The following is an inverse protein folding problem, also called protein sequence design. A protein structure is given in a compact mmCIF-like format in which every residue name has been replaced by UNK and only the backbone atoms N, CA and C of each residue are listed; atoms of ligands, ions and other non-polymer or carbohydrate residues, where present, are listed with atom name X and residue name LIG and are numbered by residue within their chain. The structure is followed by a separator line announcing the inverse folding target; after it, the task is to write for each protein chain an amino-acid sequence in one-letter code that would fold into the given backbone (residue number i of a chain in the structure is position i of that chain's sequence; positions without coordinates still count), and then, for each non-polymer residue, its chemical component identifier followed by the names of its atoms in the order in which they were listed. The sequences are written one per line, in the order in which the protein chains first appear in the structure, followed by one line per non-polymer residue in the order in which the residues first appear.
data_IF_592302817842
#
_entry.id   IF_592302817842
#
_cell.length_a   1.000
_cell.length_b   1.000
_cell.length_c   1.000
_cell.angle_alpha   90.00
_cell.angle_beta   90.00
_cell.angle_gamma   90.00
#
_symmetry.space_group_name_H-M   'P 1'
#
loop_
_entity.id
_entity.type
_entity.pdbx_description
1 polymer ?
#
# COMPACT_ATOMS: atom_id res chain seq x y z
N UNK A 1 24.47 -18.13 0.60
CA UNK A 1 23.48 -18.59 -0.02
C UNK A 1 22.55 -17.25 -0.22
N UNK A 2 21.51 -16.62 -0.73
CA UNK A 2 20.92 -15.47 -0.97
C UNK A 2 19.63 -15.72 -0.62
N UNK A 3 18.10 -14.97 -0.31
CA UNK A 3 16.94 -15.24 -0.26
C UNK A 3 16.16 -14.39 -1.09
N UNK A 4 14.98 -14.54 -1.99
CA UNK A 4 14.72 -13.58 -2.53
C UNK A 4 13.85 -12.63 -1.95
N UNK A 5 13.56 -11.70 -2.29
CA UNK A 5 12.21 -10.60 -1.84
C UNK A 5 11.10 -10.83 -2.40
N UNK A 6 9.60 -11.80 -1.56
CA UNK A 6 8.50 -12.08 -2.00
C UNK A 6 7.30 -11.18 -1.64
N UNK A 7 6.47 -10.75 -2.62
CA UNK A 7 5.78 -10.19 -2.61
C UNK A 7 4.05 -10.88 -2.77
N UNK A 8 3.10 -10.63 -1.67
CA UNK A 8 1.71 -11.06 -2.35
C UNK A 8 1.27 -11.75 -3.68
N UNK A 9 0.91 -12.60 -4.14
CA UNK A 9 0.84 -13.30 -5.10
C UNK A 9 1.97 -13.71 -6.13
N UNK A 10 2.82 -13.92 -5.71
CA UNK A 10 4.24 -14.37 -6.78
C UNK A 10 4.52 -15.30 -6.18
N UNK A 11 4.54 -16.08 -6.91
CA UNK A 11 5.36 -17.70 -7.12
C UNK A 11 6.57 -18.20 -7.32
N UNK A 12 6.93 -18.64 -6.26
CA UNK A 12 8.50 -18.66 -5.96
C UNK A 12 9.13 -19.91 -4.85
N UNK A 13 9.94 -20.70 -5.31
CA UNK A 13 10.79 -21.37 -5.05
C UNK A 13 11.06 -21.47 -3.04
N UNK A 14 11.03 -20.40 -2.76
CA UNK A 14 11.40 -19.68 -1.49
C UNK A 14 10.51 -19.26 -0.72
N UNK A 15 9.23 -19.34 -1.35
CA UNK A 15 7.49 -19.50 -0.63
C UNK A 15 7.88 -20.65 0.46
N UNK A 16 7.57 -22.25 0.12
CA UNK A 16 7.31 -22.69 1.27
C UNK A 16 8.30 -22.48 2.11
N UNK A 17 9.55 -22.09 2.01
CA UNK A 17 10.72 -22.17 2.89
C UNK A 17 10.27 -20.92 3.81
N UNK A 18 9.72 -19.76 3.35
CA UNK A 18 8.74 -18.90 4.25
C UNK A 18 7.98 -19.48 5.12
N UNK A 19 6.79 -19.84 4.77
CA UNK A 19 6.13 -20.53 5.28
C UNK A 19 6.41 -21.60 6.51
N UNK A 20 7.32 -22.36 5.82
CA UNK A 20 7.95 -23.63 7.08
C UNK A 20 8.24 -22.72 8.38
N UNK A 21 8.99 -21.35 7.94
CA UNK A 21 9.82 -20.38 9.14
C UNK A 21 8.82 -19.77 9.96
N UNK A 22 7.29 -19.15 9.05
CA UNK A 22 6.74 -18.69 9.63
C UNK A 22 5.48 -19.24 10.34
N UNK A 23 5.06 -20.49 9.99
CA UNK A 23 3.94 -21.13 11.08
C UNK A 23 4.32 -21.24 12.12
N UNK A 24 5.75 -21.77 12.82
CA UNK A 24 6.15 -22.28 13.99
C UNK A 24 5.75 -20.64 14.98
N UNK A 25 6.74 -19.77 14.47
CA UNK A 25 6.68 -18.02 14.62
C UNK A 25 5.37 -17.55 15.06
N UNK A 26 4.07 -17.74 14.00
CA UNK A 26 2.65 -17.17 14.14
C UNK A 26 2.42 -18.20 16.04
N UNK A 27 2.49 -19.49 15.64
CA UNK A 27 1.74 -20.30 16.95
C UNK A 27 2.95 -19.97 18.43
N UNK A 28 4.24 -19.72 18.21
CA UNK A 28 4.44 -18.93 19.08
C UNK A 28 3.74 -17.44 19.96
N UNK A 29 3.84 -16.52 18.61
CA UNK A 29 2.73 -15.30 18.69
C UNK A 29 1.57 -15.48 19.14
N UNK A 30 0.51 -17.20 19.45
CA UNK A 30 -0.20 -16.73 19.90
C UNK A 30 -1.58 -16.58 18.57
N UNK A 31 -0.63 -16.40 17.91
CA UNK A 31 -1.62 -16.22 16.03
C UNK A 31 -1.70 -17.69 15.79
N UNK A 32 -2.72 -18.35 15.99
CA UNK A 32 -3.24 -19.95 16.15
C UNK A 32 -3.65 -19.91 14.34
N UNK A 33 -5.32 -18.94 14.61
CA UNK A 33 -5.69 -19.26 13.58
C UNK A 33 -5.43 -18.54 12.00
N UNK A 34 -4.13 -17.76 12.07
CA UNK A 34 -3.41 -17.66 10.79
C UNK A 34 -2.38 -19.04 10.65
N UNK A 35 -1.68 -18.89 11.12
CA UNK A 35 -0.89 -20.27 11.46
C UNK A 35 -1.24 -21.52 10.70
N UNK A 36 -2.58 -22.09 11.29
CA UNK A 36 -3.38 -22.92 10.63
C UNK A 36 -3.96 -23.09 9.11
N UNK A 37 -4.23 -21.62 9.01
CA UNK A 37 -4.63 -21.57 7.00
C UNK A 37 -3.44 -21.97 6.24
N UNK A 38 -1.99 -21.80 6.45
CA UNK A 38 -1.04 -21.70 5.32
C UNK A 38 -0.60 -23.28 5.22
N UNK A 39 -0.72 -23.16 3.99
CA UNK A 39 -0.16 -24.64 3.32
C UNK A 39 0.88 -24.66 2.95
N UNK A 40 2.16 -25.24 3.66
CA UNK A 40 3.34 -25.40 3.67
C UNK A 40 4.46 -25.19 2.00
N UNK A 41 3.04 -26.52 1.53
CA UNK A 41 3.92 -26.66 0.20
C UNK A 41 4.34 -26.46 -1.01
N UNK A 42 2.68 -25.35 -1.06
CA UNK A 42 2.61 -24.28 -2.51
C UNK A 42 3.84 -23.20 -2.48
N UNK A 43 4.11 -23.21 -3.70
CA UNK A 43 4.91 -21.83 -3.77
C UNK A 43 3.99 -20.84 -4.24
N UNK A 44 3.11 -20.61 -4.34
CA UNK A 44 2.90 -19.95 -4.35
C UNK A 44 2.40 -18.89 -2.72
N UNK A 45 2.53 -17.33 -2.88
CA UNK A 45 2.33 -16.17 -1.64
C UNK A 45 1.44 -16.16 -1.41
N UNK A 46 0.50 -16.68 -1.49
CA UNK A 46 -0.84 -16.41 -1.64
C UNK A 46 -1.33 -15.87 -0.36
N UNK A 47 -3.15 -15.93 -0.33
CA UNK A 47 -3.50 -14.52 0.86
C UNK A 47 -3.64 -14.95 2.25
N UNK A 48 -3.73 -16.10 2.67
CA UNK A 48 -3.47 -17.07 3.84
C UNK A 48 -1.86 -16.78 4.42
N UNK A 49 -0.98 -16.71 3.44
CA UNK A 49 0.26 -16.60 3.67
C UNK A 49 0.55 -14.87 3.83
N UNK A 50 -0.13 -14.22 3.21
CA UNK A 50 0.09 -12.34 3.22
C UNK A 50 -0.68 -12.22 4.62
N UNK A 51 -1.75 -13.00 5.04
CA UNK A 51 -2.18 -12.46 5.97
C UNK A 51 -1.29 -13.10 7.44
N UNK A 52 -0.49 -14.01 7.30
CA UNK A 52 0.11 -14.60 8.49
C UNK A 52 1.33 -13.65 8.84
N UNK A 53 1.77 -12.93 7.22
CA UNK A 53 3.03 -12.24 7.25
C UNK A 53 2.86 -10.73 8.02
N UNK A 54 1.57 -10.26 8.05
CA UNK A 54 1.63 -9.12 8.14
C UNK A 54 0.93 -9.19 9.39
N UNK A 55 0.79 -10.28 10.28
CA UNK A 55 0.48 -10.39 11.92
C UNK A 55 1.63 -10.79 12.38
N UNK A 56 2.68 -11.26 11.71
CA UNK A 56 4.09 -11.92 12.17
C UNK A 56 4.85 -10.38 12.26
N UNK A 57 4.57 -9.22 11.22
CA UNK A 57 5.18 -8.45 11.01
C UNK A 57 4.73 -7.19 12.31
N UNK A 58 3.23 -7.32 12.22
CA UNK A 58 2.89 -6.30 13.30
C UNK A 58 3.31 -6.56 14.84
N UNK A 59 3.59 -8.15 15.18
CA UNK A 59 3.54 -8.44 16.50
C UNK A 59 5.23 -8.29 16.85
N UNK A 60 6.10 -8.37 15.51
CA UNK A 60 7.55 -7.98 15.38
C UNK A 60 8.08 -6.68 15.36
N UNK A 61 7.15 -5.84 15.25
CA UNK A 61 7.11 -4.17 15.01
C UNK A 61 7.87 -3.47 13.31
N UNK A 62 7.22 -4.55 12.74
CA UNK A 62 7.92 -4.16 11.59
C UNK A 62 6.91 -3.57 10.31
N UNK A 63 7.51 -3.11 9.28
CA UNK A 63 6.59 -2.87 8.63
C UNK A 63 5.61 -3.69 7.97
N UNK A 64 4.05 -3.21 8.26
CA UNK A 64 3.37 -4.34 8.00
C UNK A 64 2.28 -4.08 6.03
N UNK A 65 3.42 -4.31 5.85
CA UNK A 65 3.36 -4.31 4.08
C UNK A 65 3.01 -5.62 3.51
N UNK A 66 3.21 -6.96 4.59
CA UNK A 66 2.44 -8.43 3.96
C UNK A 66 4.33 -8.52 2.59
N UNK A 67 5.21 -7.77 2.83
CA UNK A 67 6.13 -8.36 1.72
C UNK A 67 7.36 -8.83 2.44
N UNK A 68 8.05 -9.86 2.10
CA UNK A 68 9.39 -10.68 2.72
C UNK A 68 10.46 -9.26 2.43
N UNK A 69 11.04 -9.22 2.76
CA UNK A 69 12.15 -7.95 2.59
C UNK A 69 12.96 -8.56 4.03
N UNK A 70 14.41 -8.14 3.72
CA UNK A 70 15.10 -8.08 4.36
C UNK A 70 14.89 -7.92 5.95
N UNK A 71 14.22 -7.22 6.64
CA UNK A 71 14.00 -7.41 7.74
C UNK A 71 13.16 -8.34 8.24
N UNK A 72 11.91 -8.63 7.40
CA UNK A 72 10.80 -9.68 7.67
C UNK A 72 11.82 -11.48 7.91
N UNK A 73 12.81 -11.81 6.41
CA UNK A 73 13.73 -12.49 6.27
C UNK A 73 14.63 -12.91 7.95
N UNK A 74 14.68 -11.80 8.05
CA UNK A 74 16.05 -11.28 9.73
C UNK A 74 15.20 -12.12 11.28
N UNK A 75 13.82 -11.31 11.12
CA UNK A 75 12.91 -11.53 12.26
C UNK A 75 12.21 -13.31 11.87
N UNK A 76 12.65 -13.68 10.92
CA UNK A 76 12.26 -14.84 10.77
C UNK A 76 13.84 -16.20 11.00
N UNK A 77 14.86 -15.39 11.09
CA UNK A 77 15.90 -16.15 11.71
C UNK A 77 16.84 -16.34 10.42
N UNK A 78 16.68 -15.83 9.53
CA UNK A 78 17.26 -15.39 7.99
C UNK A 78 17.91 -14.34 7.79
N UNK A 79 19.54 -14.55 8.00
CA UNK A 79 20.42 -13.43 7.64
C UNK A 79 21.58 -13.64 6.69
N UNK A 80 20.62 -13.78 5.75
CA UNK A 80 21.17 -14.14 4.00
C UNK A 80 20.84 -13.12 3.45
N UNK A 81 22.07 -12.22 2.61
CA UNK A 81 21.39 -11.56 1.38
C UNK A 81 19.78 -11.53 0.90
N UNK A 82 19.50 -10.77 0.44
CA UNK A 82 18.05 -10.73 0.07
C UNK A 82 18.47 -10.35 -1.24
N UNK A 83 17.69 -10.62 -2.46
CA UNK A 83 18.46 -10.57 -3.58
C UNK A 83 16.65 -10.45 -4.57
N UNK A 84 16.67 -9.63 -5.58
CA UNK A 84 15.18 -9.80 -6.37
C UNK A 84 14.51 -8.46 -5.54
N UNK A 85 14.71 -7.88 -4.59
CA UNK A 85 14.36 -7.12 -4.00
C UNK A 85 13.95 -5.64 -4.43
N UNK A 86 12.45 -5.13 -4.79
CA UNK A 86 12.62 -4.00 -5.30
C UNK A 86 14.31 -2.83 -5.49
N UNK A 87 15.19 -2.54 -6.33
CA UNK A 87 15.96 -1.74 -6.45
C UNK A 87 15.11 -0.03 -5.92
N UNK A 88 15.25 0.56 -5.40
CA UNK A 88 14.86 2.10 -4.69
C UNK A 88 14.29 2.69 -5.87
N UNK A 89 13.01 2.51 -6.22
CA UNK A 89 12.60 2.92 -7.56
C UNK A 89 13.03 4.80 -7.48
N UNK A 90 13.77 5.23 -8.78
CA UNK A 90 13.79 6.47 -8.88
C UNK A 90 12.99 7.29 -8.99
N UNK A 91 12.99 8.35 -8.13
CA UNK A 91 11.11 9.10 -8.38
C UNK A 91 11.21 9.37 -9.63
N UNK A 92 10.32 9.42 -9.89
CA UNK A 92 9.47 9.90 -11.50
C UNK A 92 8.99 11.12 -10.71
N UNK A 93 9.39 12.18 -11.59
CA UNK A 93 9.37 13.45 -11.64
C UNK A 93 8.23 14.05 -12.31
N UNK A 94 6.84 13.54 -11.99
CA UNK A 94 5.61 14.14 -12.76
C UNK A 94 5.43 16.06 -12.24
N UNK A 95 4.92 16.54 -13.46
CA UNK A 95 4.65 17.73 -13.39
C UNK A 95 4.07 18.51 -12.30
N UNK A 96 4.92 18.95 -11.01
CA UNK A 96 4.05 19.30 -10.36
C UNK A 96 4.51 18.96 -8.59
N UNK A 97 4.99 17.83 -8.41
CA UNK A 97 5.91 17.52 -7.52
C UNK A 97 6.38 15.71 -7.39
N UNK A 98 7.27 15.44 -6.38
CA UNK A 98 7.79 14.08 -6.55
C UNK A 98 6.80 13.11 -6.12
N UNK A 99 6.61 12.24 -7.27
CA UNK A 99 6.00 10.87 -6.81
C UNK A 99 6.81 9.47 -7.02
N UNK A 100 6.76 8.85 -5.43
CA UNK A 100 7.81 7.66 -5.90
C UNK A 100 6.88 6.65 -5.95
N UNK A 101 7.01 5.65 -6.76
CA UNK A 101 5.91 4.19 -6.54
C UNK A 101 7.15 3.09 -6.39
N UNK A 102 6.61 2.68 -5.14
CA UNK A 102 7.08 1.78 -4.66
C UNK A 102 7.11 0.13 -5.43
N UNK A 103 7.95 -0.56 -5.05
CA UNK A 103 8.56 -1.54 -6.02
C UNK A 103 7.16 -2.75 -5.50
N UNK A 104 6.32 -3.51 -6.20
CA UNK A 104 5.52 -4.03 -6.35
C UNK A 104 3.96 -3.43 -6.08
N UNK A 105 3.73 -1.81 -6.29
CA UNK A 105 2.86 -1.33 -6.59
C UNK A 105 2.00 -1.44 -7.81
N UNK A 106 2.65 -1.97 -8.45
CA UNK A 106 1.95 -2.23 -10.06
C UNK A 106 1.98 -3.76 -10.36
N UNK A 107 1.24 -4.23 -11.13
CA UNK A 107 1.10 -5.61 -11.85
C UNK A 107 2.54 -5.18 -13.20
N UNK A 108 3.00 -6.33 -13.09
CA UNK A 108 4.04 -6.47 -14.37
C UNK A 108 2.94 -6.12 -15.81
N UNK A 109 3.75 -4.93 -16.56
CA UNK A 109 3.17 -4.43 -17.78
C UNK A 109 1.97 -3.92 -17.27
N UNK A 110 1.98 -3.18 -15.96
CA UNK A 110 0.63 -2.10 -15.94
C UNK A 110 0.90 -0.73 -15.14
N UNK A 111 0.42 0.00 -15.60
CA UNK A 111 1.09 1.49 -15.10
C UNK A 111 -0.41 2.01 -14.04
N UNK A 112 -0.23 3.00 -13.15
CA UNK A 112 -1.24 3.76 -12.83
C UNK A 112 -1.00 4.75 -13.83
N UNK A 113 -2.81 4.94 -14.02
CA UNK A 113 -2.65 6.35 -14.92
C UNK A 113 -1.91 7.62 -15.03
N UNK A 114 -1.89 8.09 -15.81
CA UNK A 114 -1.00 9.67 -15.71
C UNK A 114 -1.68 10.66 -14.91
N UNK A 115 -3.05 10.44 -14.77
CA UNK A 115 -4.08 11.41 -14.39
C UNK A 115 -4.24 11.17 -12.93
N UNK A 116 -4.15 10.06 -12.48
CA UNK A 116 -3.87 9.46 -10.92
C UNK A 116 -2.67 10.26 -10.40
N UNK A 117 -1.00 9.72 -11.29
CA UNK A 117 0.05 10.33 -10.73
C UNK A 117 0.12 12.01 -10.92
N UNK A 118 -0.56 12.74 -11.95
CA UNK A 118 -0.13 14.20 -11.45
C UNK A 118 -1.28 14.72 -10.39
N UNK A 119 -2.58 14.05 -9.85
CA UNK A 119 -3.36 14.34 -9.09
C UNK A 119 -2.24 14.15 -7.39
N UNK A 120 -1.94 13.07 -7.74
CA UNK A 120 -0.89 12.90 -6.37
C UNK A 120 0.25 13.53 -6.49
N UNK A 121 0.91 13.75 -7.70
CA UNK A 121 1.94 15.20 -7.59
C UNK A 121 1.69 16.22 -7.01
N UNK A 122 0.23 16.94 -7.70
CA UNK A 122 -0.31 18.28 -7.13
C UNK A 122 0.23 18.38 -5.94
N UNK A 123 -0.45 16.98 -4.77
CA UNK A 123 -0.44 16.75 -3.85
C UNK A 123 0.89 17.00 -3.07
N UNK A 124 1.93 16.04 -3.44
CA UNK A 124 2.96 16.26 -3.20
C UNK A 124 4.03 17.62 -2.89
N UNK A 125 3.72 18.31 -4.24
CA UNK A 125 3.72 20.04 -4.18
C UNK A 125 3.34 20.65 -3.25
N UNK A 126 1.85 20.14 -2.76
CA UNK A 126 1.11 21.44 -2.30
C UNK A 126 1.83 20.96 -0.67
N UNK A 127 2.11 19.58 -0.63
CA UNK A 127 2.29 19.24 1.27
C UNK A 127 4.55 19.87 1.18
N UNK A 128 4.94 19.78 -0.19
CA UNK A 128 5.93 20.30 -0.41
C UNK A 128 7.13 19.41 0.09
N UNK A 129 6.75 17.44 0.02
CA UNK A 129 7.34 16.72 0.12
C UNK A 129 7.15 15.44 -1.02
N UNK A 130 7.85 14.34 -1.19
CA UNK A 130 7.51 13.68 -2.18
C UNK A 130 6.81 12.54 -1.31
N UNK A 131 5.92 12.37 -1.92
CA UNK A 131 4.63 10.96 -2.07
C UNK A 131 5.01 9.72 -2.18
N UNK A 132 4.81 8.75 -1.66
CA UNK A 132 5.13 7.07 -1.90
C UNK A 132 3.48 6.40 -2.08
N UNK A 133 3.66 5.86 -3.55
CA UNK A 133 2.60 5.40 -3.60
C UNK A 133 3.05 3.51 -3.46
N UNK A 134 1.95 3.10 -2.54
CA UNK A 134 2.59 1.85 -1.81
C UNK A 134 1.52 0.30 -2.98
N UNK A 135 0.36 1.14 -3.19
CA UNK A 135 -0.15 0.03 -3.96
C UNK A 135 -0.85 0.71 -5.37
N UNK A 136 -0.88 0.49 -6.28
CA UNK A 136 -1.44 1.31 -7.63
C UNK A 136 -1.96 -0.19 -8.17
N UNK A 137 -1.70 -0.69 -9.51
CA UNK A 137 -2.26 -1.85 -9.91
C UNK A 137 -2.60 -3.02 -9.68
N UNK A 138 -1.81 -3.33 -8.46
CA UNK A 138 -1.50 -4.54 -8.02
C UNK A 138 -2.10 -4.62 -6.64
N UNK A 139 -3.82 -5.01 -7.42
CA UNK A 139 -4.86 -5.28 -6.17
C UNK A 139 -5.75 -5.97 -7.20
N UNK A 140 -6.62 -6.47 -6.32
CA UNK A 140 -7.59 -7.32 -6.65
C UNK A 140 -8.47 -6.94 -8.06
N UNK A 141 -8.92 -7.77 -8.88
CA UNK A 141 -9.42 -7.42 -10.07
C UNK A 141 -10.62 -6.81 -9.96
N UNK A 142 -11.34 -7.44 -8.95
CA UNK A 142 -12.73 -6.90 -8.84
C UNK A 142 -12.79 -6.39 -7.22
N UNK A 143 -13.64 -5.19 -7.43
CA UNK A 143 -13.85 -4.86 -5.94
C UNK A 143 -14.86 -5.36 -5.52
N UNK A 144 -15.59 -4.97 -4.34
CA UNK A 144 -16.24 -5.42 -3.35
C UNK A 144 -17.71 -5.58 -3.52
N UNK A 145 -18.34 -4.72 -4.92
CA UNK A 145 -19.25 -4.54 -5.37
C UNK A 145 -19.62 -4.90 -6.83
N UNK A 146 -18.38 -6.15 -7.02
CA UNK A 146 -18.37 -6.95 -8.43
C UNK A 146 -17.91 -6.17 -9.83
N UNK A 147 -17.34 -5.10 -9.47
CA UNK A 147 -16.95 -3.90 -10.33
C UNK A 147 -15.34 -4.31 -10.43
N UNK A 148 -14.99 -3.80 -11.73
CA UNK A 148 -13.25 -3.30 -11.91
C UNK A 148 -12.81 -2.37 -11.22
N UNK A 149 -11.96 -3.07 -10.35
CA UNK A 149 -11.26 -2.22 -8.94
C UNK A 149 -10.57 -1.06 -10.14
N UNK A 150 -10.88 0.26 -9.57
CA UNK A 150 -9.94 1.52 -9.88
C UNK A 150 -8.95 1.23 -10.03
N UNK A 151 -7.75 0.50 -9.29
CA UNK A 151 -6.83 -0.06 -8.57
C UNK A 151 -6.35 -0.38 -10.23
N UNK A 152 -7.17 -1.86 -10.46
CA UNK A 152 -6.27 -2.88 -11.17
C UNK A 152 -6.64 -2.47 -12.81
N UNK A 153 -7.13 -1.04 -12.72
CA UNK A 153 -7.87 -0.08 -14.25
C UNK A 153 -6.57 1.24 -14.42
N UNK A 154 -5.73 1.28 -13.10
CA UNK A 154 -4.82 1.97 -13.20
C UNK A 154 -5.50 3.65 -12.48
N UNK A 155 -6.83 4.08 -12.49
CA UNK A 155 -7.67 4.90 -12.32
C UNK A 155 -7.48 4.93 -10.68
N UNK A 156 -6.67 4.21 -9.55
CA UNK A 156 -6.58 4.70 -8.47
C UNK A 156 -5.07 3.87 -7.73
N UNK A 157 -4.84 4.42 -6.70
CA UNK A 157 -3.45 4.30 -5.83
C UNK A 157 -3.46 4.23 -4.45
N UNK A 158 -3.07 3.53 -3.70
CA UNK A 158 -2.64 3.80 -1.85
C UNK A 158 -1.45 4.36 -1.53
N UNK A 159 -1.52 5.69 -1.45
CA UNK A 159 -0.84 6.35 -0.11
C UNK A 159 -0.05 5.92 1.38
N UNK A 160 0.32 4.17 1.48
CA UNK A 160 0.56 3.88 2.61
C UNK A 160 1.69 4.76 3.82
N UNK A 161 0.88 5.54 4.45
CA UNK A 161 1.53 5.82 5.93
C UNK A 161 3.08 5.33 6.09
N UNK A 162 3.12 4.44 6.55
CA UNK A 162 4.57 3.97 6.74
C UNK A 162 5.32 4.52 6.06
N UNK A 163 5.49 3.81 4.35
CA UNK A 163 6.21 4.33 3.50
C UNK A 163 6.13 5.70 3.33
N UNK A 164 5.43 6.93 3.71
CA UNK A 164 5.26 8.25 3.56
C UNK A 164 6.05 8.63 5.22
N UNK A 165 6.32 7.89 6.34
CA UNK A 165 6.90 8.27 7.68
C UNK A 165 5.92 8.71 8.83
N UNK A 166 4.72 8.00 8.21
CA UNK A 166 3.62 7.94 9.18
C UNK A 166 3.43 6.28 9.87
N UNK A 167 2.02 6.31 10.52
CA UNK A 167 1.43 5.17 11.42
C UNK A 167 0.07 5.34 10.85
N UNK A 168 -0.48 4.35 11.25
CA UNK A 168 -1.97 4.10 11.58
C UNK A 168 -3.02 5.45 11.80
N UNK A 169 -3.94 6.12 11.03
CA UNK A 169 -4.21 7.43 11.70
C UNK A 169 -3.90 8.69 11.89
N UNK A 170 -2.27 8.78 11.25
CA UNK A 170 -1.13 9.58 11.78
C UNK A 170 -1.44 10.91 10.92
N UNK A 171 -1.02 12.26 11.08
CA UNK A 171 -0.76 13.69 10.88
C UNK A 171 -0.10 13.39 9.24
N UNK A 172 0.63 12.69 9.12
CA UNK A 172 0.93 12.35 7.66
C UNK A 172 -0.12 12.18 6.77
N UNK A 173 -1.32 11.39 7.22
CA UNK A 173 -2.42 10.80 6.01
C UNK A 173 -3.28 12.06 6.42
N UNK A 174 -3.13 12.75 7.20
CA UNK A 174 -3.87 14.38 7.56
C UNK A 174 -3.46 15.27 6.53
N UNK A 175 -2.09 15.03 6.58
CA UNK A 175 -1.48 16.35 5.84
C UNK A 175 -1.76 16.00 4.28
N UNK A 176 -1.60 14.40 3.99
CA UNK A 176 -1.87 14.25 2.03
C UNK A 176 -4.00 14.40 1.71
N UNK A 177 -4.36 13.90 3.08
CA UNK A 177 -5.78 14.28 3.03
C UNK A 177 -6.20 15.58 2.69
N UNK A 178 -5.39 16.84 3.40
CA UNK A 178 -5.77 17.79 3.74
C UNK A 178 -5.33 18.79 2.18
N UNK A 179 -4.03 18.09 1.66
CA UNK A 179 -3.85 18.97 0.58
C UNK A 179 -4.78 18.25 -0.78
N UNK A 180 -5.49 17.44 -0.94
CA UNK A 180 -5.98 16.62 -1.58
C UNK A 180 -7.70 17.43 -1.33
N UNK A 181 -7.77 17.97 -0.35
CA UNK A 181 -9.43 18.71 -0.11
C UNK A 181 -8.93 20.22 -0.83
N UNK A 182 -7.39 20.47 -0.48
CA UNK A 182 -7.06 22.29 -1.26
C UNK A 182 -7.24 22.33 -2.29
N UNK A 183 -6.84 20.98 -2.85
CA UNK A 183 -7.06 21.12 -4.56
C UNK A 183 -8.11 20.94 -4.86
N UNK A 184 -9.30 20.47 -4.32
CA UNK A 184 -10.66 20.31 -4.36
C UNK A 184 -11.39 21.86 -4.44
N UNK A 185 -10.70 22.79 -4.01
CA UNK A 185 -10.95 24.40 -3.45
C UNK A 185 -11.30 24.10 -2.11
N UNK A 186 -11.28 23.10 -0.71
CA UNK A 186 -11.75 23.54 0.11
C UNK A 186 -10.71 24.68 0.97
N UNK A 187 -11.21 25.51 1.75
CA UNK A 187 -10.30 25.94 2.21
C UNK A 187 -9.04 25.64 3.40
N UNK A 188 -8.12 26.21 3.59
CA UNK A 188 -7.39 25.31 4.50
C UNK A 188 -8.01 24.70 5.99
N UNK A 189 -8.95 25.60 6.19
CA UNK A 189 -9.43 25.17 7.81
C UNK A 189 -11.05 23.77 7.51
N UNK A 190 -11.12 24.13 6.31
CA UNK A 190 -12.41 22.98 6.29
C UNK A 190 -11.92 22.14 5.88
N UNK A 191 -10.31 22.06 4.69
CA UNK A 191 -9.39 20.61 4.36
C UNK A 191 -9.11 20.02 5.60
N UNK A 192 -8.48 20.89 6.44
CA UNK A 192 -7.48 20.02 7.66
C UNK A 192 -9.07 19.50 8.91
N UNK A 193 -10.10 20.09 8.80
CA UNK A 193 -11.14 19.88 9.58
C UNK A 193 -11.37 18.01 9.05
N UNK A 194 -11.84 18.03 7.67
CA UNK A 194 -12.10 16.76 6.97
C UNK A 194 -11.13 15.53 6.98
N UNK A 195 -9.59 16.21 6.96
CA UNK A 195 -8.89 15.50 6.92
C UNK A 195 -8.29 14.64 8.51
N UNK A 196 -8.62 15.25 9.80
CA UNK A 196 -8.81 14.94 10.72
C UNK A 196 -10.02 14.13 11.63
N UNK A 197 -10.91 14.40 10.75
CA UNK A 197 -12.36 13.65 10.76
C UNK A 197 -12.59 11.91 9.91
N UNK A 198 -11.65 12.62 8.62
CA UNK A 198 -11.81 11.09 8.04
C UNK A 198 -13.19 10.81 7.62
N UNK A 199 -13.19 9.72 6.47
CA UNK A 199 -14.00 9.55 5.43
C UNK A 199 -13.94 9.34 4.11
N UNK A 200 -15.04 9.39 3.51
CA UNK A 200 -14.88 9.08 2.00
C UNK A 200 -15.31 10.36 1.53
N UNK A 201 -14.66 11.16 0.65
CA UNK A 201 -14.84 12.28 0.11
C UNK A 201 -14.60 12.53 -1.86
N UNK A 202 -15.48 12.46 -2.21
CA UNK A 202 -15.72 12.73 -3.94
C UNK A 202 -16.07 14.27 -4.12
N UNK A 203 -15.05 14.72 -5.23
CA UNK A 203 -14.77 16.31 -5.65
C UNK A 203 -14.43 16.18 -7.32
N UNK A 204 -15.04 17.47 -7.76
CA UNK A 204 -13.98 17.37 -9.38
C UNK A 204 -12.76 18.12 -9.37
N UNK A 205 -12.06 18.13 -9.73
CA UNK A 205 -10.65 18.78 -10.47
C UNK A 205 -10.31 18.73 -11.94
N UNK A 206 -10.05 19.88 -12.38
CA UNK A 206 -9.45 19.84 -13.85
C UNK A 206 -10.70 18.51 -14.76
N UNK A 207 -11.47 18.59 -14.66
CA UNK A 207 -12.59 17.64 -15.34
C UNK A 207 -12.14 16.22 -15.00
N UNK A 208 -11.80 15.92 -13.88
CA UNK A 208 -11.79 14.80 -13.15
C UNK A 208 -12.58 14.35 -11.99
N UNK A 209 -13.18 13.19 -11.85
CA UNK A 209 -14.10 13.11 -10.52
C UNK A 209 -12.79 12.46 -9.83
N UNK A 210 -12.60 12.96 -8.73
CA UNK A 210 -11.49 12.28 -7.52
C UNK A 210 -12.05 12.27 -6.46
N UNK A 211 -12.02 10.52 -5.63
CA UNK A 211 -12.46 10.14 -4.63
C UNK A 211 -11.17 9.85 -3.81
N UNK A 212 -11.47 10.45 -2.28
CA UNK A 212 -10.16 10.12 -1.74
C UNK A 212 -11.11 9.49 -0.57
N UNK A 213 -10.31 8.69 0.51
CA UNK A 213 -10.82 8.12 1.77
C UNK A 213 -9.24 8.05 2.29
N UNK A 214 -9.70 8.17 3.84
CA UNK A 214 -8.92 8.28 5.04
C UNK A 214 -9.51 7.79 6.18
N UNK A 215 -8.73 7.62 7.47
CA UNK A 215 -9.50 7.28 8.35
C UNK A 215 -10.89 6.64 8.83
N UNK A 216 -11.07 5.74 7.36
CA UNK A 216 -12.72 5.10 8.05
C UNK A 216 -12.50 3.66 7.31
N UNK A 217 -13.51 2.58 7.54
CA UNK A 217 -13.97 1.38 6.94
C UNK A 217 -14.58 1.50 6.21
N UNK A 218 -14.92 2.40 5.96
CA UNK A 218 -16.01 2.37 4.39
C UNK A 218 -14.96 1.80 3.27
N UNK A 219 -15.10 0.67 2.65
CA UNK A 219 -15.23 0.31 1.58
C UNK A 219 -13.81 -0.35 1.30
N UNK A 220 -13.18 -0.70 3.19
CA UNK A 220 -12.08 -1.68 3.46
C UNK A 220 -11.15 -0.90 4.48
N UNK A 221 -10.20 -1.30 5.14
CA UNK A 221 -9.40 -0.73 5.89
C UNK A 221 -8.79 0.32 5.27
N UNK A 222 -9.07 1.62 6.04
CA UNK A 222 -8.04 2.89 5.33
C UNK A 222 -7.65 3.94 6.41
N UNK A 223 -7.18 3.32 7.57
CA UNK A 223 -6.04 3.80 8.69
C UNK A 223 -4.90 3.73 8.55
N UNK A 224 -4.72 3.01 7.60
CA UNK A 224 -3.02 2.71 7.36
C UNK A 224 -2.94 3.27 5.87
N UNK A 225 -3.55 4.02 5.12
CA UNK A 225 -3.22 4.50 3.69
C UNK A 225 -4.25 5.26 3.42
N UNK A 226 -3.73 6.32 2.85
CA UNK A 226 -5.15 7.40 1.89
C UNK A 226 -4.60 6.64 0.39
N UNK A 227 -6.47 6.38 0.26
CA UNK A 227 -6.70 5.83 -1.08
C UNK A 227 -7.30 6.88 -2.04
N UNK A 228 -6.87 7.22 -3.09
CA UNK A 228 -6.41 8.31 -4.25
C UNK A 228 -7.04 7.78 -5.53
N UNK A 229 -8.45 7.64 -5.72
CA UNK A 229 -9.23 7.40 -6.94
C UNK A 229 -9.29 8.23 -7.94
N UNK A 230 -9.07 8.70 -9.46
CA UNK A 230 -9.14 9.59 -10.19
C UNK A 230 -9.74 8.92 -11.59
N UNK A 231 -10.59 9.51 -11.76
CA UNK A 231 -11.67 8.96 -13.19
C UNK A 231 -11.93 10.61 -14.34
N UNK A 232 -12.10 10.61 -15.25
CA UNK A 232 -12.76 11.36 -16.32
C UNK A 232 -13.97 12.03 -15.72
N UNK A 233 -14.22 13.27 -15.66
CA UNK A 233 -15.50 13.64 -15.21
C UNK A 233 -16.72 13.34 -15.79
#
# INVERSE_FOLDING_TARGET
MSVPFLMPGQTDDAVPRLKALLVPELLKLGLTPFAQKISVESTTYGPTAEAGVREFQKAKKLQVDGCVGKNTWAALGVNEPVVGGPKAAKPEQVAGGQVIIAPGANLPGQAIEAMTLEFVAAMAASIGKPITVTTGTNHNKMSASGKVSDHFSGHACDIGMFANGGTDDSPVGDAIMQAACVLAGDSKEAASAKAKGGGLFTFNHNNQRIQCIWKTNEGGNHHNHVHVGVRPA
#
